data_IF_781994638580
#
_entry.id   IF_781994638580
#
_cell.length_a   1.000
_cell.length_b   1.000
_cell.length_c   1.000
_cell.angle_alpha   90.00
_cell.angle_beta   90.00
_cell.angle_gamma   90.00
#
_symmetry.space_group_name_H-M   'P 1'
#
loop_
_entity.id
_entity.type
_entity.pdbx_description
1 polymer ?
#
# COMPACT_ATOMS: atom_id res chain seq x y z
N UNK A 1 -46.00 -18.39 -12.67
CA UNK A 1 -44.97 -18.22 -12.72
C UNK A 1 -44.58 -16.66 -12.53
N UNK A 2 -44.69 -15.65 -11.36
CA UNK A 2 -44.01 -14.49 -11.02
C UNK A 2 -42.87 -14.29 -11.44
N UNK A 3 -42.76 -13.85 -12.35
CA UNK A 3 -40.61 -12.90 -12.49
C UNK A 3 -40.70 -12.30 -11.64
N UNK A 4 -40.04 -12.47 -10.31
CA UNK A 4 -38.93 -11.94 -9.77
C UNK A 4 -38.05 -10.83 -10.36
N UNK A 5 -38.65 -9.86 -10.76
CA UNK A 5 -37.75 -8.35 -11.24
C UNK A 5 -36.57 -8.50 -9.70
N UNK A 6 -35.41 -8.56 -10.07
CA UNK A 6 -34.33 -8.15 -9.52
C UNK A 6 -34.47 -6.72 -9.00
N UNK A 7 -34.49 -6.77 -7.36
CA UNK A 7 -34.55 -5.28 -6.66
C UNK A 7 -33.37 -4.03 -7.66
N UNK A 8 -32.78 -4.53 -7.76
CA UNK A 8 -31.36 -4.01 -8.07
C UNK A 8 -31.05 -3.00 -9.76
N UNK A 9 -32.34 -3.48 -10.31
CA UNK A 9 -32.15 -2.92 -11.80
C UNK A 9 -32.53 -1.30 -11.88
N UNK A 10 -32.49 -0.46 -10.58
CA UNK A 10 -32.53 0.85 -11.20
C UNK A 10 -31.44 1.97 -10.14
N UNK A 11 -30.50 0.86 -9.91
CA UNK A 11 -29.08 1.77 -9.29
C UNK A 11 -28.60 1.83 -10.41
N UNK A 12 -27.55 2.73 -10.96
CA UNK A 12 -26.70 2.68 -12.23
C UNK A 12 -25.51 1.98 -11.30
N UNK A 13 -24.89 0.63 -11.79
CA UNK A 13 -23.58 0.33 -11.68
C UNK A 13 -22.26 1.10 -11.65
N UNK A 14 -22.34 1.61 -10.89
CA UNK A 14 -20.58 2.99 -10.52
C UNK A 14 -19.71 1.90 -11.31
N UNK A 15 -19.22 2.39 -12.54
CA UNK A 15 -18.46 1.29 -13.20
C UNK A 15 -16.79 1.74 -12.04
N UNK A 16 -16.79 0.55 -10.82
CA UNK A 16 -15.46 1.00 -10.13
C UNK A 16 -14.43 -0.52 -10.71
N UNK A 17 -14.99 -1.07 -11.44
CA UNK A 17 -14.70 -2.49 -12.01
C UNK A 17 -13.63 -2.36 -13.51
N UNK A 18 -12.78 -1.00 -13.52
CA UNK A 18 -12.21 -0.31 -14.51
C UNK A 18 -11.21 0.33 -14.12
N UNK A 19 -10.58 -1.04 -13.60
CA UNK A 19 -8.70 -1.00 -13.66
C UNK A 19 -8.13 -2.37 -13.70
N UNK A 20 -8.97 -3.12 -14.51
CA UNK A 20 -8.34 -4.40 -14.61
C UNK A 20 -7.51 -3.63 -15.99
N UNK A 21 -6.24 -3.21 -15.78
CA UNK A 21 -5.02 -3.18 -16.62
C UNK A 21 -4.33 -4.74 -17.36
N UNK A 22 -4.70 -4.38 -18.47
CA UNK A 22 -4.68 -5.65 -19.71
C UNK A 22 -3.11 -6.56 -19.28
N UNK A 23 -2.91 -7.63 -19.21
CA UNK A 23 -1.71 -8.45 -19.11
C UNK A 23 -0.75 -7.93 -18.92
N UNK A 24 0.02 -6.93 -19.98
CA UNK A 24 1.15 -6.66 -20.72
C UNK A 24 1.37 -5.51 -20.19
N UNK A 25 0.49 -4.26 -19.74
CA UNK A 25 0.26 -3.41 -18.45
C UNK A 25 0.91 -3.72 -17.05
N UNK A 26 0.62 -4.81 -16.58
CA UNK A 26 0.58 -5.13 -15.00
C UNK A 26 2.17 -6.09 -15.33
N UNK A 27 2.68 -6.42 -16.92
CA UNK A 27 3.91 -6.66 -16.70
C UNK A 27 4.70 -5.72 -16.46
N UNK A 28 4.89 -4.47 -17.51
CA UNK A 28 5.55 -2.98 -17.16
C UNK A 28 5.57 -2.48 -15.74
N UNK A 29 4.56 -2.42 -15.43
CA UNK A 29 4.11 -2.07 -13.63
C UNK A 29 4.92 -2.42 -12.83
N UNK A 30 4.89 -4.13 -12.65
CA UNK A 30 6.04 -5.19 -12.46
C UNK A 30 7.16 -4.63 -12.16
N UNK A 31 8.16 -4.61 -13.89
CA UNK A 31 9.54 -4.12 -13.60
C UNK A 31 9.24 -2.56 -12.72
N UNK A 32 8.44 -1.47 -13.03
CA UNK A 32 8.84 0.18 -12.51
C UNK A 32 8.71 -0.34 -10.92
N UNK A 33 7.36 -1.09 -10.18
CA UNK A 33 7.51 -0.80 -9.09
C UNK A 33 8.89 -1.48 -8.35
N UNK A 34 9.75 -2.73 -9.15
CA UNK A 34 11.20 -3.41 -8.59
C UNK A 34 11.79 -2.32 -9.01
N UNK A 35 12.42 -1.40 -9.95
CA UNK A 35 13.11 -0.11 -10.29
C UNK A 35 12.82 0.46 -9.38
N UNK A 36 11.56 1.10 -8.52
CA UNK A 36 10.93 2.01 -7.57
C UNK A 36 11.95 1.20 -6.27
N UNK A 37 11.47 -0.06 -6.27
CA UNK A 37 11.96 -0.17 -4.91
C UNK A 37 13.33 -0.56 -4.45
N UNK A 38 14.20 -0.71 -5.96
CA UNK A 38 15.68 -0.94 -6.26
C UNK A 38 16.10 0.35 -5.75
N UNK A 39 15.71 1.61 -6.22
CA UNK A 39 16.20 3.07 -5.35
C UNK A 39 16.00 3.40 -4.21
N UNK A 40 14.97 3.12 -3.93
CA UNK A 40 14.24 3.04 -2.45
C UNK A 40 15.45 2.60 -1.58
N UNK A 41 15.22 1.24 -1.71
CA UNK A 41 16.47 0.48 -1.03
C UNK A 41 17.65 0.56 -1.06
N UNK A 42 18.37 0.96 -2.05
CA UNK A 42 19.97 1.38 -2.34
C UNK A 42 20.21 2.23 -1.56
N UNK A 43 20.20 3.05 -0.71
CA UNK A 43 20.98 4.22 0.12
C UNK A 43 21.40 2.68 1.65
N UNK A 44 19.80 1.53 1.85
CA UNK A 44 20.07 1.24 2.87
C UNK A 44 20.73 -0.34 2.67
N UNK A 45 21.39 -0.37 2.13
CA UNK A 45 21.65 -1.67 1.24
C UNK A 45 22.41 -2.30 2.63
N UNK A 46 23.45 -1.53 3.13
CA UNK A 46 24.53 -2.08 4.14
C UNK A 46 23.70 -2.51 5.27
N UNK A 47 22.86 -1.74 5.69
CA UNK A 47 21.36 -2.04 7.11
C UNK A 47 20.88 -2.68 6.76
N UNK A 48 20.25 -2.99 5.54
CA UNK A 48 19.50 -4.36 4.95
C UNK A 48 20.32 -5.98 5.47
N UNK A 49 21.81 -5.91 5.55
CA UNK A 49 22.83 -7.00 5.16
C UNK A 49 22.75 -6.76 6.74
N UNK A 50 22.70 -6.22 7.66
CA UNK A 50 23.01 -6.18 9.21
C UNK A 50 21.69 -6.42 9.83
N UNK A 51 20.70 -5.94 9.70
CA UNK A 51 19.45 -6.52 9.94
C UNK A 51 18.85 -7.92 9.15
N UNK A 52 19.47 -8.44 8.00
CA UNK A 52 19.38 -10.04 7.73
C UNK A 52 20.24 -10.79 8.83
N UNK A 53 21.10 -9.95 9.02
CA UNK A 53 22.40 -10.44 9.70
C UNK A 53 21.36 -11.35 11.43
N UNK A 54 21.21 -10.24 11.86
CA UNK A 54 20.54 -9.70 13.13
C UNK A 54 19.45 -10.64 13.37
N UNK A 55 18.48 -11.24 11.96
CA UNK A 55 17.50 -11.72 12.17
C UNK A 55 17.65 -13.21 12.06
N UNK A 56 18.63 -13.52 11.52
CA UNK A 56 19.30 -15.05 11.37
C UNK A 56 20.09 -15.37 13.18
N UNK A 57 20.89 -14.40 13.62
CA UNK A 57 21.29 -14.88 14.85
C UNK A 57 20.29 -14.78 15.56
N UNK A 58 19.47 -14.01 15.94
CA UNK A 58 18.07 -14.13 16.60
C UNK A 58 17.15 -15.68 16.66
N UNK A 59 16.96 -15.93 15.51
CA UNK A 59 16.25 -16.77 14.81
C UNK A 59 16.86 -18.31 15.33
N UNK A 60 18.39 -18.28 14.89
CA UNK A 60 19.32 -19.28 15.39
C UNK A 60 19.44 -19.57 16.77
N UNK A 61 19.93 -18.30 17.73
CA UNK A 61 19.02 -18.26 19.15
C UNK A 61 18.28 -19.33 19.82
N UNK A 62 16.64 -18.70 18.68
CA UNK A 62 15.63 -19.22 19.65
C UNK A 62 15.47 -20.69 18.72
N UNK A 63 15.75 -20.82 18.17
CA UNK A 63 15.82 -21.99 17.72
C UNK A 63 16.59 -23.16 18.34
N UNK A 64 17.59 -22.48 19.01
CA UNK A 64 18.38 -23.54 19.53
C UNK A 64 17.87 -24.17 21.28
N UNK A 65 16.78 -23.45 21.88
CA UNK A 65 16.17 -23.66 23.30
C UNK A 65 15.85 -24.66 23.19
N UNK A 66 15.16 -25.47 22.40
CA UNK A 66 14.45 -26.68 22.42
C UNK A 66 15.36 -27.80 22.34
N UNK A 67 16.10 -27.61 21.39
CA UNK A 67 17.81 -28.58 21.33
C UNK A 67 18.22 -28.62 22.98
N UNK A 68 18.55 -27.52 23.38
CA UNK A 68 19.49 -27.36 24.38
C UNK A 68 18.40 -28.01 25.78
N UNK A 69 17.30 -27.75 25.63
CA UNK A 69 16.58 -28.45 26.94
C UNK A 69 16.66 -29.95 26.52
N UNK A 70 16.12 -30.46 25.18
CA UNK A 70 16.42 -32.01 25.24
C UNK A 70 17.88 -32.67 25.39
N UNK A 71 19.06 -31.72 25.08
CA UNK A 71 20.31 -31.90 25.57
C UNK A 71 20.50 -32.00 26.99
N UNK A 72 19.91 -31.09 28.17
CA UNK A 72 19.78 -30.84 29.11
C UNK A 72 19.36 -31.79 30.12
N UNK A 73 18.10 -32.44 29.53
CA UNK A 73 17.48 -33.79 30.28
C UNK A 73 18.70 -35.18 29.82
N UNK A 74 18.91 -35.03 28.52
CA UNK A 74 19.57 -36.16 28.42
C UNK A 74 21.10 -36.09 29.12
N UNK A 75 21.64 -35.37 29.19
CA UNK A 75 23.06 -35.55 29.72
C UNK A 75 23.36 -34.71 30.91
N UNK A 76 22.16 -33.95 31.50
CA UNK A 76 22.10 -33.00 32.86
C UNK A 76 21.51 -34.20 33.91
N UNK A 77 19.89 -33.75 33.78
CA UNK A 77 19.17 -35.17 34.52
C UNK A 77 19.36 -36.49 33.98
N UNK A 78 18.87 -37.44 33.18
CA UNK A 78 19.29 -38.59 33.39
C UNK A 78 20.01 -39.33 33.53
N UNK A 79 21.96 -38.53 33.47
CA UNK A 79 23.18 -38.85 33.97
C UNK A 79 23.02 -38.16 35.53
N UNK A 80 22.50 -37.65 36.14
CA UNK A 80 22.80 -36.82 37.09
C UNK A 80 24.06 -35.48 37.34
N UNK A 81 24.06 -35.18 36.47
CA UNK A 81 25.39 -34.63 36.22
C UNK A 81 25.65 -33.03 36.25
N UNK A 82 24.72 -32.59 37.74
CA UNK A 82 25.30 -31.22 38.06
C UNK A 82 25.64 -30.12 37.29
N UNK A 83 27.07 -30.17 36.87
CA UNK A 83 28.02 -29.61 36.23
C UNK A 83 27.16 -29.57 35.19
N UNK A 84 27.25 -30.14 34.03
CA UNK A 84 26.38 -30.63 32.28
C UNK A 84 25.59 -29.99 32.67
N UNK A 85 24.86 -30.13 33.73
CA UNK A 85 23.07 -29.03 33.57
C UNK A 85 23.69 -27.49 34.02
N UNK A 86 24.53 -27.14 34.70
CA UNK A 86 24.91 -26.15 34.92
C UNK A 86 25.26 -25.73 33.60
N UNK A 87 26.41 -25.88 33.10
CA UNK A 87 26.28 -25.01 31.59
C UNK A 87 25.51 -24.95 30.47
N UNK A 88 24.84 -26.63 30.27
CA UNK A 88 23.43 -26.43 29.42
C UNK A 88 22.42 -25.20 30.15
N UNK A 89 22.48 -25.20 30.89
CA UNK A 89 21.02 -23.63 31.45
C UNK A 89 21.80 -22.46 31.19
N UNK A 90 23.70 -22.37 31.76
CA UNK A 90 24.33 -21.14 31.49
C UNK A 90 23.66 -20.72 29.83
N UNK A 91 24.08 -22.16 28.99
CA UNK A 91 24.32 -21.84 27.41
C UNK A 91 22.65 -21.72 26.79
N UNK A 92 21.89 -22.08 28.00
CA UNK A 92 20.26 -21.62 27.50
C UNK A 92 20.03 -20.26 27.81
N UNK A 93 20.20 -19.39 28.53
CA UNK A 93 20.66 -18.27 29.41
C UNK A 93 21.37 -17.38 28.37
N UNK A 94 22.23 -17.28 28.20
CA UNK A 94 23.10 -16.73 27.40
C UNK A 94 22.13 -16.73 25.71
N UNK A 95 21.89 -17.87 25.12
CA UNK A 95 20.79 -18.02 23.99
C UNK A 95 19.92 -17.30 24.07
N UNK A 96 19.11 -17.22 25.08
CA UNK A 96 18.10 -16.32 25.59
C UNK A 96 18.05 -14.70 25.52
N UNK A 97 19.67 -14.42 25.93
CA UNK A 97 20.09 -12.97 26.15
C UNK A 97 20.46 -12.77 24.60
N UNK A 98 21.41 -13.45 23.98
CA UNK A 98 21.83 -12.94 22.85
C UNK A 98 20.34 -13.08 21.75
N UNK A 99 19.25 -14.00 21.64
CA UNK A 99 17.61 -13.84 21.11
C UNK A 99 17.38 -12.64 21.50
N UNK A 100 17.08 -12.01 22.62
CA UNK A 100 16.45 -10.50 23.10
C UNK A 100 17.15 -9.34 22.67
N UNK A 101 18.63 -9.61 22.73
CA UNK A 101 19.06 -8.74 22.44
C UNK A 101 19.19 -8.47 20.78
N UNK A 102 19.20 -9.56 20.52
CA UNK A 102 19.28 -9.23 18.91
C UNK A 102 17.78 -9.06 18.14
N UNK A 103 17.12 -9.07 18.84
CA UNK A 103 15.66 -9.38 18.20
C UNK A 103 15.18 -7.57 18.54
N UNK A 104 16.31 -6.90 19.91
CA UNK A 104 15.72 -5.39 20.07
C UNK A 104 16.51 -5.03 18.72
N UNK A 105 17.59 -5.04 18.69
CA UNK A 105 18.61 -4.32 17.19
C UNK A 105 17.70 -4.23 16.18
N UNK A 106 17.40 -5.77 15.90
CA UNK A 106 16.75 -6.15 14.50
C UNK A 106 15.41 -5.20 14.39
N UNK A 107 14.41 -5.03 15.42
CA UNK A 107 13.29 -4.50 15.08
C UNK A 107 13.07 -2.84 15.21
N UNK A 108 14.46 -2.63 16.07
CA UNK A 108 15.15 -0.66 15.97
C UNK A 108 15.58 -0.65 14.57
N UNK A 109 16.31 -1.66 13.87
CA UNK A 109 17.12 -1.17 12.88
C UNK A 109 16.26 -1.39 11.99
N UNK A 110 15.28 -2.25 11.48
CA UNK A 110 14.18 -2.45 10.82
C UNK A 110 13.28 -1.58 10.42
N UNK A 111 12.74 -1.34 12.31
CA UNK A 111 12.12 0.09 11.74
C UNK A 111 12.48 1.46 11.29
N UNK A 112 13.53 1.46 12.03
CA UNK A 112 14.10 2.92 11.19
C UNK A 112 14.48 3.02 9.76
N UNK A 113 15.35 1.90 8.77
CA UNK A 113 15.25 1.81 7.76
C UNK A 113 13.61 1.82 7.46
N UNK A 114 12.64 1.43 7.46
CA UNK A 114 11.20 1.13 7.11
C UNK A 114 10.71 2.98 7.21
N UNK A 115 10.80 3.70 8.34
CA UNK A 115 10.42 4.73 8.46
C UNK A 115 11.74 5.97 7.47
N UNK A 116 12.62 5.57 7.76
CA UNK A 116 13.34 6.72 6.77
C UNK A 116 12.90 6.32 5.08
N UNK A 117 12.82 5.20 4.31
CA UNK A 117 12.52 4.62 3.14
C UNK A 117 10.99 5.39 3.31
N UNK A 118 10.07 5.46 3.78
CA UNK A 118 8.52 6.14 4.14
C UNK A 118 9.19 7.89 4.30
N UNK A 119 9.47 8.21 4.64
CA UNK A 119 10.20 9.65 4.64
C UNK A 119 10.08 10.23 3.50
N UNK A 120 11.34 9.44 2.64
CA UNK A 120 12.29 9.97 1.65
C UNK A 120 11.47 10.08 0.83
N UNK A 121 10.44 8.36 0.53
CA UNK A 121 9.31 8.33 -0.41
C UNK A 121 8.21 9.48 -0.09
N UNK A 122 7.88 9.98 0.91
CA UNK A 122 6.54 10.72 1.03
C UNK A 122 7.46 12.38 0.32
N UNK A 123 8.75 12.84 0.75
CA UNK A 123 9.26 13.86 0.47
C UNK A 123 9.58 14.02 -0.80
N UNK A 124 9.42 12.86 -1.56
CA UNK A 124 9.89 12.95 -2.84
C UNK A 124 8.66 13.36 -4.12
N UNK A 125 7.57 12.30 -3.34
CA UNK A 125 6.05 11.98 -3.84
C UNK A 125 5.57 13.74 -3.56
N UNK A 126 5.79 14.92 -2.00
CA UNK A 126 5.01 15.69 -2.07
C UNK A 126 5.73 16.74 -2.92
N UNK A 127 6.92 16.72 -2.97
CA UNK A 127 7.55 17.53 -3.87
C UNK A 127 7.24 17.10 -5.20
N UNK A 128 7.47 16.12 -5.83
CA UNK A 128 7.14 15.46 -7.62
C UNK A 128 5.94 16.31 -7.82
N UNK A 129 4.36 16.18 -6.95
CA UNK A 129 3.09 16.62 -7.09
C UNK A 129 3.16 17.68 -7.40
N UNK A 130 3.81 18.60 -6.53
CA UNK A 130 3.51 20.06 -6.55
C UNK A 130 4.54 20.58 -7.94
N UNK A 131 4.85 20.23 -8.61
CA UNK A 131 5.78 20.17 -9.95
C UNK A 131 4.89 20.04 -11.36
N UNK A 132 4.09 19.07 -11.11
CA UNK A 132 2.99 19.01 -12.19
C UNK A 132 2.51 19.69 -12.42
N UNK A 133 1.76 19.74 -13.52
CA UNK A 133 1.14 20.54 -14.53
C UNK A 133 -0.64 20.89 -14.09
N UNK A 134 -1.27 21.82 -14.06
CA UNK A 134 -2.69 21.76 -13.96
C UNK A 134 -3.04 20.81 -14.87
N UNK A 135 -2.95 20.25 -15.71
CA UNK A 135 -3.43 19.10 -16.45
C UNK A 135 -3.71 17.93 -15.63
N UNK A 136 -2.57 17.67 -14.63
CA UNK A 136 -2.66 16.92 -14.27
C UNK A 136 -3.84 16.68 -13.30
N UNK A 137 -3.52 17.61 -12.50
CA UNK A 137 -4.99 17.90 -11.50
C UNK A 137 -6.42 18.26 -11.83
N UNK A 138 -6.97 18.68 -12.89
CA UNK A 138 -7.52 18.58 -14.05
C UNK A 138 -8.44 16.57 -14.32
N UNK A 139 -7.17 15.94 -14.19
CA UNK A 139 -6.83 14.33 -14.57
C UNK A 139 -7.68 13.76 -13.61
N UNK A 140 -6.36 14.44 -12.36
CA UNK A 140 -6.66 13.62 -11.15
C UNK A 140 -7.16 13.94 -9.78
N UNK A 141 -8.36 13.88 -9.20
CA UNK A 141 -8.85 14.44 -8.45
C UNK A 141 -8.08 14.76 -7.49
N UNK A 142 -8.55 15.93 -6.72
CA UNK A 142 -7.61 15.69 -5.46
C UNK A 142 -7.93 14.68 -4.52
N UNK A 143 -9.04 13.98 -4.33
CA UNK A 143 -9.11 13.23 -3.45
C UNK A 143 -8.42 11.60 -4.00
N UNK A 144 -8.44 11.82 -5.06
CA UNK A 144 -6.74 10.72 -5.18
C UNK A 144 -5.76 10.70 -4.84
N UNK A 145 -5.34 12.16 -5.63
CA UNK A 145 -4.01 12.41 -4.74
C UNK A 145 -3.91 12.37 -3.24
N UNK A 146 -4.75 12.67 -2.62
CA UNK A 146 -4.75 12.75 -1.25
C UNK A 146 -4.18 11.02 -0.78
N UNK A 147 -5.26 9.97 -1.59
CA UNK A 147 -5.32 8.48 -1.55
C UNK A 147 -3.91 8.24 -1.71
N UNK A 148 -3.18 9.13 -2.97
CA UNK A 148 -1.77 8.17 -2.99
C UNK A 148 -0.69 8.65 -1.42
N UNK A 149 -1.23 9.72 -1.27
CA UNK A 149 0.00 10.65 -0.23
C UNK A 149 -0.54 9.65 1.50
N UNK A 150 -1.76 9.16 1.50
CA UNK A 150 -2.10 8.70 2.58
C UNK A 150 -1.97 6.97 2.52
N UNK A 151 -3.29 6.92 2.03
CA UNK A 151 -3.73 5.46 2.37
C UNK A 151 -2.58 4.23 1.74
N UNK A 152 -2.16 4.83 -0.21
CA UNK A 152 -1.14 3.93 -0.48
C UNK A 152 0.41 3.97 0.24
N UNK A 153 0.95 4.92 0.77
CA UNK A 153 1.90 5.52 1.52
C UNK A 153 1.41 3.84 3.12
N UNK A 154 0.59 4.22 3.19
CA UNK A 154 0.25 3.72 4.64
C UNK A 154 -0.07 2.11 4.31
N UNK A 155 -0.18 1.34 2.86
CA UNK A 155 -0.11 0.36 2.61
C UNK A 155 1.83 -0.39 2.31
N UNK A 156 2.16 0.70 1.93
CA UNK A 156 3.64 0.17 2.11
C UNK A 156 4.67 0.08 3.72
N UNK A 157 3.93 0.93 4.16
CA UNK A 157 4.44 1.08 5.61
C UNK A 157 4.10 -0.48 6.63
N UNK A 158 2.90 -0.88 6.49
CA UNK A 158 2.12 -2.41 6.76
C UNK A 158 3.41 -3.33 6.25
N UNK A 159 3.93 -3.14 4.95
CA UNK A 159 4.75 -4.51 4.34
C UNK A 159 6.25 -4.22 5.23
N UNK A 160 6.55 -2.89 5.15
CA UNK A 160 7.81 -2.70 5.99
C UNK A 160 7.89 -2.88 7.21
N UNK A 161 7.11 -2.34 7.96
CA UNK A 161 7.02 -2.80 9.56
C UNK A 161 6.93 -3.78 9.90
N UNK A 162 5.40 -4.95 9.37
CA UNK A 162 4.77 -6.24 10.03
C UNK A 162 5.52 -7.04 9.03
N UNK A 163 5.08 -6.76 7.50
CA UNK A 163 4.89 -7.62 6.55
C UNK A 163 6.47 -8.71 6.24
N UNK A 164 7.39 -7.97 6.14
CA UNK A 164 8.73 -8.75 5.58
C UNK A 164 9.16 -9.03 6.53
N UNK A 165 9.44 -8.84 7.76
CA UNK A 165 9.90 -9.63 9.20
C UNK A 165 8.83 -10.84 8.94
N UNK A 166 7.50 -10.65 9.07
CA UNK A 166 6.63 -11.82 9.78
C UNK A 166 7.50 -12.99 8.67
N UNK A 167 7.16 -12.92 7.19
CA UNK A 167 7.74 -13.92 6.23
C UNK A 167 9.26 -14.46 6.41
N UNK A 168 10.16 -13.22 6.24
CA UNK A 168 11.77 -13.86 6.29
C UNK A 168 11.57 -14.97 7.71
N UNK A 169 11.07 -14.56 8.95
CA UNK A 169 10.95 -14.91 10.17
C UNK A 169 10.20 -16.57 10.05
N UNK A 170 9.00 -16.63 9.51
CA UNK A 170 8.21 -17.82 8.94
C UNK A 170 8.81 -18.56 7.99
N UNK A 171 9.67 -18.14 6.99
CA UNK A 171 10.18 -18.92 5.75
C UNK A 171 11.60 -19.50 6.47
N UNK A 172 12.36 -18.70 7.03
CA UNK A 172 13.39 -19.17 8.52
C UNK A 172 12.93 -20.10 9.07
N UNK A 173 12.25 -19.94 9.90
CA UNK A 173 11.43 -20.95 11.06
C UNK A 173 10.96 -22.02 10.55
N UNK A 174 10.11 -21.92 9.32
CA UNK A 174 9.91 -23.75 8.76
C UNK A 174 10.67 -24.28 7.90
N UNK A 175 12.02 -23.99 7.41
CA UNK A 175 13.12 -24.41 6.57
C UNK A 175 14.07 -24.82 7.88
N UNK A 176 14.04 -23.97 8.88
CA UNK A 176 15.22 -24.28 9.61
C UNK A 176 14.43 -25.49 10.62
N UNK A 177 13.51 -25.31 11.23
CA UNK A 177 12.79 -26.43 12.22
C UNK A 177 12.65 -28.07 11.29
N UNK A 178 12.23 -27.64 10.08
CA UNK A 178 12.94 -28.64 9.39
C UNK A 178 13.32 -29.63 9.24
N UNK A 179 14.44 -29.04 8.73
CA UNK A 179 16.08 -29.62 8.58
C UNK A 179 16.60 -29.65 10.16
N UNK A 180 15.95 -29.26 11.35
CA UNK A 180 16.49 -29.75 13.24
C UNK A 180 15.73 -31.27 13.30
N UNK A 181 14.42 -31.04 13.04
CA UNK A 181 13.43 -32.45 12.78
C UNK A 181 13.72 -33.48 12.23
N UNK A 182 14.02 -33.01 10.92
CA UNK A 182 14.61 -34.11 10.31
C UNK A 182 16.47 -35.03 10.73
N UNK A 183 17.54 -34.37 11.41
CA UNK A 183 18.34 -34.35 11.58
C UNK A 183 18.36 -35.02 13.54
N UNK A 184 17.65 -34.46 14.18
CA UNK A 184 16.70 -35.16 15.09
C UNK A 184 16.29 -36.68 15.49
N UNK A 185 15.58 -36.62 14.28
CA UNK A 185 14.91 -38.11 13.59
C UNK A 185 14.66 -38.37 13.06
N UNK A 186 15.19 -38.90 11.83
CA UNK A 186 14.08 -38.94 10.06
C UNK A 186 12.78 -39.48 10.02
N UNK A 187 12.79 -40.46 11.12
CA UNK A 187 11.11 -41.07 11.38
C UNK A 187 10.33 -39.95 11.91
N UNK A 188 10.33 -39.67 12.98
CA UNK A 188 9.99 -38.60 13.78
C UNK A 188 9.47 -37.38 12.88
N UNK A 189 10.64 -37.09 11.99
CA UNK A 189 10.78 -36.07 11.07
C UNK A 189 9.66 -36.11 10.00
N UNK A 190 9.55 -37.51 9.78
CA UNK A 190 8.82 -37.49 8.33
C UNK A 190 7.52 -37.96 8.67
N UNK A 191 6.98 -38.05 10.22
CA UNK A 191 5.69 -38.15 10.71
C UNK A 191 5.24 -36.87 11.16
N UNK A 192 6.27 -36.10 10.93
CA UNK A 192 5.78 -34.62 11.39
C UNK A 192 5.51 -33.74 9.84
N UNK A 193 6.21 -34.28 8.57
CA UNK A 193 6.63 -33.65 7.29
C UNK A 193 5.24 -34.17 6.87
N UNK A 194 4.22 -35.25 6.89
CA UNK A 194 3.09 -35.25 6.23
C UNK A 194 2.19 -34.80 6.97
N UNK A 195 1.95 -33.90 8.23
CA UNK A 195 1.08 -32.90 8.18
C UNK A 195 1.52 -31.50 7.20
N UNK A 196 2.48 -31.72 6.74
CA UNK A 196 2.76 -30.74 5.83
C UNK A 196 1.81 -30.51 4.40
N UNK A 197 1.76 -31.59 3.73
CA UNK A 197 0.60 -31.01 3.01
C UNK A 197 -0.81 -30.98 3.28
N UNK A 198 -1.17 -31.46 4.45
CA UNK A 198 -2.40 -31.21 4.56
C UNK A 198 -2.89 -29.83 5.48
N UNK A 199 -1.93 -29.05 6.13
CA UNK A 199 -1.61 -27.89 5.99
C UNK A 199 -1.68 -26.62 4.37
N UNK A 200 -0.59 -27.01 4.01
CA UNK A 200 -0.55 -26.19 2.34
C UNK A 200 -1.78 -26.54 1.66
N UNK A 201 -2.86 -27.91 1.84
CA UNK A 201 -4.38 -27.92 1.32
C UNK A 201 -4.95 -26.83 2.52
N UNK A 202 -5.22 -26.75 3.34
CA UNK A 202 -5.72 -26.31 4.13
C UNK A 202 -6.01 -24.02 3.95
N UNK A 203 -4.31 -24.06 4.29
CA UNK A 203 -4.08 -22.83 3.53
C UNK A 203 -4.45 -22.33 2.25
N UNK A 204 -4.44 -23.20 1.14
CA UNK A 204 -4.96 -22.83 -0.27
C UNK A 204 -6.23 -22.66 -0.50
N UNK A 205 -7.10 -23.56 0.66
CA UNK A 205 -8.60 -23.76 0.83
C UNK A 205 -8.66 -22.59 0.91
N UNK A 206 -8.47 -21.94 2.10
CA UNK A 206 -8.77 -20.74 3.09
C UNK A 206 -8.09 -19.63 2.12
N UNK A 207 -6.71 -19.48 1.24
CA UNK A 207 -6.65 -18.59 0.82
C UNK A 207 -7.73 -18.30 -0.29
N UNK A 208 -7.94 -19.26 -1.26
CA UNK A 208 -9.28 -19.09 -2.55
C UNK A 208 -10.67 -18.57 -1.85
N UNK A 209 -11.10 -18.92 -0.59
CA UNK A 209 -12.19 -18.95 -0.21
C UNK A 209 -12.38 -17.52 0.54
N UNK A 210 -11.36 -17.11 1.46
CA UNK A 210 -11.13 -15.94 1.97
C UNK A 210 -11.06 -14.56 0.96
N UNK A 211 -10.73 -15.08 -0.62
CA UNK A 211 -10.38 -14.15 -1.00
C UNK A 211 -11.88 -13.71 -1.88
N UNK A 212 -12.89 -14.69 -2.02
CA UNK A 212 -13.92 -14.37 -2.80
C UNK A 212 -14.90 -13.83 -1.67
N UNK A 213 -14.57 -14.12 -0.11
CA UNK A 213 -15.57 -13.14 0.86
C UNK A 213 -14.73 -11.74 1.05
N UNK A 214 -14.04 -11.68 1.33
CA UNK A 214 -13.28 -10.16 1.66
C UNK A 214 -14.06 -9.64 0.22
N UNK A 215 -13.76 -9.85 -0.91
CA UNK A 215 -14.77 -9.55 -2.33
C UNK A 215 -16.27 -9.15 -2.15
N UNK A 216 -16.63 -10.13 -1.32
CA UNK A 216 -18.73 -10.12 -0.83
C UNK A 216 -18.88 -9.12 0.29
N UNK A 217 -18.07 -9.15 1.05
CA UNK A 217 -18.15 -8.01 2.46
C UNK A 217 -17.46 -6.66 1.67
N UNK A 218 -16.65 -6.34 0.77
CA UNK A 218 -16.54 -4.75 0.07
C UNK A 218 -17.93 -4.88 -0.74
N UNK A 219 -18.30 -5.89 -1.58
CA UNK A 219 -18.99 -5.06 -2.50
C UNK A 219 -20.62 -4.90 -1.84
N UNK A 220 -20.39 -5.67 -0.33
CA UNK A 220 -21.79 -5.24 0.45
C UNK A 220 -21.88 -4.29 0.91
N UNK A 221 -20.64 -3.38 1.63
CA UNK A 221 -20.26 -2.39 2.44
C UNK A 221 -20.20 -1.33 1.62
N UNK A 222 -20.01 -1.19 0.22
CA UNK A 222 -19.95 0.05 -0.40
C UNK A 222 -22.08 0.19 -0.94
N UNK A 223 -22.42 -0.56 -1.10
CA UNK A 223 -24.05 -0.74 -1.45
C UNK A 223 -24.36 0.12 0.05
N UNK A 224 -24.03 -0.29 1.12
CA UNK A 224 -24.44 0.10 2.82
C UNK A 224 -24.06 1.63 2.57
N UNK A 225 -23.00 2.24 2.36
CA UNK A 225 -22.41 3.63 2.27
C UNK A 225 -23.13 4.27 1.21
N UNK A 226 -23.40 3.63 -0.23
CA UNK A 226 -24.03 4.59 -1.18
C UNK A 226 -25.66 5.01 -1.00
N UNK A 227 -26.35 3.67 0.13
CA UNK A 227 -27.27 4.06 0.48
C UNK A 227 -27.59 5.07 1.19
N UNK A 228 -26.85 4.92 2.48
CA UNK A 228 -26.05 5.82 3.33
C UNK A 228 -25.96 7.53 3.21
N UNK A 229 -25.11 7.44 1.95
CA UNK A 229 -24.99 9.02 1.10
C UNK A 229 -25.95 9.33 0.50
N UNK A 230 -26.88 8.63 -0.08
CA UNK A 230 -28.11 9.25 -0.80
C UNK A 230 -29.32 9.32 -0.31
N UNK A 231 -29.56 8.87 1.05
CA UNK A 231 -30.48 9.09 2.03
C UNK A 231 -30.44 10.46 2.60
N UNK A 232 -29.14 11.10 2.97
CA UNK A 232 -28.33 11.41 3.94
C UNK A 232 -28.20 12.74 2.87
N UNK A 233 -27.57 12.79 1.86
CA UNK A 233 -27.59 14.08 0.86
C UNK A 233 -29.13 14.31 0.12
N UNK A 234 -30.00 13.36 0.40
CA UNK A 234 -31.37 13.49 -0.34
C UNK A 234 -32.42 13.84 1.02
N UNK A 235 -31.57 13.81 2.23
CA UNK A 235 -32.74 13.95 3.39
C UNK A 235 -33.86 15.03 3.34
N UNK A 236 -33.94 15.79 2.72
CA UNK A 236 -34.98 16.67 2.43
C UNK A 236 -35.99 16.28 1.39
N UNK A 237 -35.70 15.46 0.40
CA UNK A 237 -36.12 14.77 -0.59
C UNK A 237 -37.42 13.46 0.44
N UNK A 238 -36.30 12.54 1.08
CA UNK A 238 -36.75 11.73 1.88
C UNK A 238 -38.25 12.04 2.99
N UNK A 239 -37.72 13.59 3.36
CA UNK A 239 -39.03 13.67 4.49
C UNK A 239 -40.01 14.10 3.67
N UNK A 240 -39.79 14.92 2.72
CA UNK A 240 -41.15 15.58 2.03
C UNK A 240 -41.60 14.38 1.37
N UNK A 241 -41.31 13.52 0.78
CA UNK A 241 -41.85 12.06 0.27
C UNK A 241 -42.41 11.62 1.68
N UNK A 242 -41.94 11.94 2.99
CA UNK A 242 -42.18 10.50 3.77
C UNK A 242 -42.25 9.08 3.34
N UNK A 243 -40.74 8.96 2.88
CA UNK A 243 -40.16 7.53 2.19
C UNK A 243 -38.84 7.04 3.30
N UNK A 244 -39.15 7.31 5.08
CA UNK A 244 -38.59 7.16 5.62
C UNK A 244 -38.71 5.57 6.18
N UNK A 245 -39.68 4.88 6.04
CA UNK A 245 -40.05 3.61 6.25
C UNK A 245 -39.07 2.23 4.81
N UNK A 246 -39.35 3.36 3.91
CA UNK A 246 -39.10 2.68 2.49
C UNK A 246 -37.67 2.25 2.49
N UNK A 247 -37.05 3.65 2.87
CA UNK A 247 -35.85 3.78 2.94
C UNK A 247 -35.31 2.83 4.10
N UNK A 248 -36.06 2.39 5.22
CA UNK A 248 -35.64 1.76 6.29
C UNK A 248 -35.40 0.05 5.81
N UNK A 249 -36.51 -0.54 4.70
CA UNK A 249 -37.09 -1.54 4.30
C UNK A 249 -35.26 -1.84 3.35
N UNK A 250 -35.36 -0.56 2.24
CA UNK A 250 -33.66 -0.90 1.75
C UNK A 250 -32.57 -1.26 2.49
N UNK A 251 -32.47 -0.39 3.33
CA UNK A 251 -30.90 -0.25 4.26
C UNK A 251 -31.18 -1.71 5.40
N UNK A 252 -32.06 -2.45 5.60
CA UNK A 252 -32.36 -3.70 6.32
C UNK A 252 -31.53 -4.38 5.24
N UNK A 253 -32.43 -4.53 4.04
CA UNK A 253 -31.82 -5.37 2.78
C UNK A 253 -30.20 -5.49 2.88
N UNK A 254 -29.68 -4.16 2.22
CA UNK A 254 -28.32 -3.89 1.85
C UNK A 254 -27.33 -4.44 3.28
N UNK A 255 -27.74 -3.97 4.55
CA UNK A 255 -26.96 -4.04 5.64
C UNK A 255 -27.22 -5.66 5.89
N UNK A 256 -28.69 -6.51 5.77
CA UNK A 256 -28.57 -8.01 5.41
C UNK A 256 -27.36 -8.79 5.03
N UNK A 257 -27.48 -8.13 3.90
CA UNK A 257 -26.44 -8.95 2.84
C UNK A 257 -25.28 -8.57 3.19
N UNK A 258 -24.56 -7.33 3.89
CA UNK A 258 -23.81 -6.99 4.40
C UNK A 258 -23.00 -8.10 5.71
N UNK A 259 -24.00 -7.98 6.42
CA UNK A 259 -23.93 -8.81 8.04
C UNK A 259 -23.66 -10.57 7.39
N UNK A 260 -24.70 -10.88 6.09
CA UNK A 260 -24.47 -12.80 5.92
C UNK A 260 -22.59 -12.91 4.87
N UNK A 261 -22.18 -11.71 4.35
CA UNK A 261 -21.21 -11.69 3.86
C UNK A 261 -20.07 -11.28 5.12
N UNK A 262 -20.12 -10.72 6.13
CA UNK A 262 -19.29 -11.17 7.00
C UNK A 262 -19.27 -12.25 7.78
N UNK A 263 -20.33 -12.94 8.49
CA UNK A 263 -20.40 -13.88 8.98
C UNK A 263 -19.93 -15.15 7.96
N UNK A 264 -20.18 -14.72 7.03
CA UNK A 264 -19.22 -16.45 5.74
C UNK A 264 -17.77 -16.46 6.17
N UNK A 265 -17.67 -14.71 6.24
CA UNK A 265 -15.72 -14.63 6.13
C UNK A 265 -15.54 -14.40 7.62
N UNK A 266 -15.91 -14.49 8.47
CA UNK A 266 -15.96 -14.99 9.96
C UNK A 266 -16.05 -16.74 10.19
N UNK A 267 -16.69 -16.94 9.48
CA UNK A 267 -16.68 -18.66 9.57
C UNK A 267 -15.61 -19.37 8.72
N UNK A 268 -14.60 -18.76 7.89
CA UNK A 268 -13.76 -19.40 6.88
C UNK A 268 -12.49 -19.31 8.05
N UNK A 269 -12.55 -18.14 8.62
CA UNK A 269 -11.47 -17.61 9.80
C UNK A 269 -11.88 -18.56 10.64
N UNK A 270 -12.37 -18.66 11.34
CA UNK A 270 -13.27 -19.67 12.98
C UNK A 270 -12.96 -20.86 12.58
N UNK A 271 -12.95 -21.21 11.12
CA UNK A 271 -12.41 -22.54 10.88
C UNK A 271 -10.76 -22.79 10.41
N UNK A 272 -10.08 -21.68 9.83
CA UNK A 272 -8.61 -22.11 9.78
C UNK A 272 -7.75 -22.58 10.67
N UNK A 273 -7.94 -21.42 12.01
CA UNK A 273 -7.36 -21.09 12.95
C UNK A 273 -7.40 -22.65 13.60
N UNK A 274 -8.69 -23.03 14.18
CA UNK A 274 -8.66 -24.15 14.89
C UNK A 274 -8.36 -25.42 14.00
N UNK A 275 -8.34 -25.57 12.88
CA UNK A 275 -8.08 -26.92 11.96
C UNK A 275 -6.69 -27.10 12.34
N UNK A 276 -5.97 -25.65 12.16
CA UNK A 276 -4.26 -25.62 11.93
C UNK A 276 -3.94 -26.47 13.84
N UNK A 277 -4.58 -25.63 14.40
CA UNK A 277 -4.17 -26.06 15.83
C UNK A 277 -4.21 -27.79 16.05
N UNK A 278 -5.79 -27.95 15.73
CA UNK A 278 -6.36 -29.44 16.05
C UNK A 278 -4.82 -30.72 15.22
N UNK A 279 -4.67 -29.81 13.66
CA UNK A 279 -3.49 -30.94 13.26
C UNK A 279 -2.67 -30.73 13.74
N UNK A 280 -1.82 -29.68 14.45
CA UNK A 280 -0.25 -29.32 15.05
C UNK A 280 -1.00 -30.20 16.38
N UNK A 281 -1.93 -30.32 17.57
CA UNK A 281 -2.40 -30.72 18.46
C UNK A 281 -2.42 -32.44 17.78
N UNK A 282 -3.12 -33.41 16.74
CA UNK A 282 -2.54 -34.38 16.70
C UNK A 282 -1.77 -35.14 16.09
N UNK A 283 -1.06 -34.09 15.58
CA UNK A 283 0.56 -34.26 15.02
C UNK A 283 1.32 -35.05 15.97
N UNK A 284 1.35 -33.69 17.11
CA UNK A 284 1.95 -33.96 18.74
C UNK A 284 1.58 -35.27 19.20
N UNK A 285 0.55 -35.68 19.41
CA UNK A 285 -0.03 -36.90 19.89
C UNK A 285 0.55 -37.91 19.20
N UNK A 286 0.65 -38.16 17.92
CA UNK A 286 0.89 -39.19 17.23
C UNK A 286 2.32 -39.33 17.25
N UNK A 287 3.45 -38.04 16.93
CA UNK A 287 4.60 -37.71 17.73
C UNK A 287 5.32 -38.53 19.13
N UNK A 288 4.01 -37.75 20.07
CA UNK A 288 4.43 -38.43 21.32
C UNK A 288 4.35 -39.99 21.65
N UNK A 289 3.36 -40.97 21.04
CA UNK A 289 3.05 -42.32 21.15
C UNK A 289 3.88 -42.77 20.28
N UNK A 290 4.05 -42.41 18.83
CA UNK A 290 5.20 -43.07 18.10
C UNK A 290 6.85 -43.02 18.55
N UNK A 291 7.08 -41.77 19.22
CA UNK A 291 8.41 -41.53 19.64
C UNK A 291 8.54 -41.72 20.85
N UNK A 292 7.33 -42.02 22.61
CA UNK A 292 7.22 -42.58 23.40
C UNK A 292 7.62 -44.10 23.18
N UNK A 293 6.72 -44.63 21.87
CA UNK A 293 7.22 -46.34 21.89
C UNK A 293 8.91 -46.32 21.38
N UNK A 294 9.25 -45.46 20.17
CA UNK A 294 10.56 -45.38 20.58
C UNK A 294 11.53 -45.05 21.38
N UNK A 295 10.73 -44.74 22.44
CA UNK A 295 12.11 -44.46 23.67
C UNK A 295 12.19 -45.78 24.71
N UNK A 296 10.86 -46.57 24.80
CA UNK A 296 10.70 -47.39 25.46
C UNK A 296 11.66 -48.70 24.94
N UNK A 297 11.58 -48.50 23.65
CA UNK A 297 12.80 -49.19 22.40
C UNK A 297 14.25 -49.03 22.67
N UNK A 298 14.73 -48.20 23.65
CA UNK A 298 16.00 -47.45 23.57
C UNK A 298 16.47 -47.18 22.41
N UNK A 299 15.77 -46.63 21.50
CA UNK A 299 16.17 -46.12 20.25
C UNK A 299 16.09 -44.85 19.81
N UNK A 300 15.42 -44.09 20.92
CA UNK A 300 14.96 -42.50 20.89
C UNK A 300 15.77 -42.10 22.70
N UNK A 301 15.91 -41.03 22.70
CA UNK A 301 15.84 -40.10 24.00
C UNK A 301 15.30 -39.46 24.37
N UNK A 302 14.85 -39.35 25.55
CA UNK A 302 13.45 -38.90 26.18
C UNK A 302 13.80 -37.41 25.87
N UNK A 303 14.96 -36.87 26.01
CA UNK A 303 15.24 -35.13 25.76
C UNK A 303 15.27 -34.79 24.10
N UNK A 304 15.42 -36.08 23.38
CA UNK A 304 14.80 -35.84 21.75
C UNK A 304 13.73 -35.81 22.02
N UNK A 305 13.35 -36.92 22.28
CA UNK A 305 11.26 -36.71 22.33
C UNK A 305 10.48 -35.35 22.73
N UNK A 306 11.40 -34.52 23.80
CA UNK A 306 10.75 -33.56 24.47
C UNK A 306 11.20 -32.23 23.59
N UNK A 307 12.34 -32.56 23.21
CA UNK A 307 13.08 -30.83 22.01
C UNK A 307 11.75 -31.25 20.92
N UNK A 308 11.67 -32.43 20.66
CA UNK A 308 10.67 -33.06 18.78
C UNK A 308 9.32 -32.18 19.37
N UNK A 309 8.63 -32.20 20.54
CA UNK A 309 7.47 -31.50 20.98
C UNK A 309 7.51 -30.11 21.07
N UNK A 310 8.40 -29.16 21.87
CA UNK A 310 8.72 -28.36 21.65
C UNK A 310 8.79 -27.15 20.09
N UNK A 311 9.50 -28.37 19.09
CA UNK A 311 9.89 -27.87 17.74
C UNK A 311 8.21 -27.93 17.15
N UNK A 312 7.80 -28.80 17.71
CA UNK A 312 6.40 -29.34 16.94
C UNK A 312 5.39 -27.82 17.16
N UNK A 313 5.15 -27.46 18.45
CA UNK A 313 4.90 -26.09 18.39
C UNK A 313 5.09 -24.89 17.55
N UNK A 314 6.37 -24.90 17.03
CA UNK A 314 6.99 -23.55 16.22
C UNK A 314 6.80 -24.05 14.80
N UNK A 315 7.03 -25.52 14.63
CA UNK A 315 6.47 -25.29 13.26
C UNK A 315 4.81 -24.90 12.74
N UNK A 316 3.76 -25.04 13.73
CA UNK A 316 2.65 -25.13 13.26
C UNK A 316 2.37 -23.57 13.33
N UNK A 317 3.17 -23.00 14.26
CA UNK A 317 2.77 -21.30 14.49
C UNK A 317 2.78 -20.04 13.21
N UNK A 318 4.33 -20.27 12.71
CA UNK A 318 4.39 -19.45 10.92
C UNK A 318 3.49 -20.12 9.53
N UNK A 319 2.51 -20.91 10.01
CA UNK A 319 1.91 -21.56 9.06
C UNK A 319 0.59 -20.76 8.86
N UNK A 320 -0.05 -19.95 10.34
CA UNK A 320 -1.09 -18.97 10.14
C UNK A 320 -0.67 -17.73 9.70
N UNK A 321 0.14 -16.86 10.12
CA UNK A 321 1.25 -15.55 9.59
C UNK A 321 1.30 -15.52 8.02
N UNK A 322 1.81 -16.60 7.61
CA UNK A 322 1.92 -16.74 6.22
C UNK A 322 0.58 -16.41 5.25
N UNK A 323 -0.15 -16.78 6.12
CA UNK A 323 -1.40 -16.42 5.33
C UNK A 323 -1.89 -15.17 4.97
N UNK A 324 -1.59 -14.45 6.06
CA UNK A 324 -2.09 -13.06 6.72
C UNK A 324 -1.35 -11.89 5.34
N UNK A 325 0.43 -12.31 5.55
CA UNK A 325 1.14 -11.52 4.55
C UNK A 325 0.83 -11.20 2.95
N UNK A 326 0.05 -11.95 2.30
CA UNK A 326 -0.71 -12.64 1.04
C UNK A 326 -1.53 -11.33 0.62
N UNK A 327 -1.60 -10.79 1.69
CA UNK A 327 -3.10 -9.61 1.43
C UNK A 327 -2.44 -8.11 1.34
N UNK A 328 -1.12 -8.45 2.67
CA UNK A 328 -0.08 -7.44 2.84
C UNK A 328 0.55 -6.82 1.53
N UNK A 329 0.96 -7.75 0.95
CA UNK A 329 2.01 -7.83 -0.08
C UNK A 329 1.32 -7.68 -1.40
N UNK A 330 0.17 -8.05 -1.34
CA UNK A 330 -0.86 -7.61 -2.97
C UNK A 330 -1.54 -5.90 -2.55
N UNK A 331 -1.76 -5.25 -1.55
CA UNK A 331 -2.12 -3.75 -1.08
C UNK A 331 -0.88 -3.33 -1.48
N UNK A 332 0.30 -3.46 -1.08
CA UNK A 332 1.61 -2.52 -1.05
C UNK A 332 1.77 -2.58 -2.62
N UNK A 333 2.04 -3.74 -3.12
CA UNK A 333 2.31 -3.92 -4.41
C UNK A 333 1.39 -3.01 -5.50
N UNK A 334 -0.02 -3.63 -5.20
CA UNK A 334 -0.86 -2.30 -6.02
C UNK A 334 -0.46 -0.81 -5.75
N UNK A 335 -0.64 -0.60 -3.85
CA UNK A 335 -0.11 1.21 -3.64
C UNK A 335 1.47 1.31 -4.34
N UNK A 336 2.28 0.83 -4.44
CA UNK A 336 3.99 0.73 -5.59
C UNK A 336 3.60 1.12 -6.80
N UNK A 337 3.08 0.19 -7.76
CA UNK A 337 2.38 0.24 -8.82
C UNK A 337 1.87 1.64 -9.04
N UNK A 338 1.07 2.12 -8.32
CA UNK A 338 0.03 3.46 -8.33
C UNK A 338 1.11 4.83 -8.08
N UNK A 339 1.84 4.62 -7.42
CA UNK A 339 2.71 5.38 -6.58
C UNK A 339 4.07 6.29 -7.68
N UNK A 340 4.72 4.78 -8.22
CA UNK A 340 5.48 5.07 -9.67
C UNK A 340 5.11 5.51 -10.74
N UNK A 341 3.63 4.93 -10.97
CA UNK A 341 2.77 5.77 -11.97
C UNK A 341 2.80 7.43 -11.94
N UNK A 342 2.27 8.04 -10.63
CA UNK A 342 2.65 9.42 -10.33
C UNK A 342 4.01 9.91 -10.75
N UNK A 343 5.14 9.09 -10.23
CA UNK A 343 6.62 9.48 -9.70
C UNK A 343 7.53 9.74 -11.62
N UNK A 344 6.31 8.92 -12.48
CA UNK A 344 6.70 8.76 -13.49
C UNK A 344 6.28 10.03 -14.33
N UNK A 345 5.41 10.71 -13.57
CA UNK A 345 4.50 11.71 -14.49
C UNK A 345 4.93 12.89 -14.78
N UNK A 346 5.45 13.64 -16.12
CA UNK A 346 6.09 14.29 -17.32
C UNK A 346 5.06 15.90 -16.91
N UNK A 347 6.04 17.24 -16.47
CA UNK A 347 4.84 18.14 -16.75
C UNK A 347 4.07 17.99 -17.96
N UNK A 348 3.05 18.93 -18.34
CA UNK A 348 2.66 18.93 -19.86
C UNK A 348 3.93 20.10 -20.12
N UNK A 349 3.81 21.10 -19.33
CA UNK A 349 4.43 22.98 -19.49
C UNK A 349 5.76 22.22 -18.81
N UNK A 350 6.91 21.89 -19.29
CA UNK A 350 8.32 21.85 -18.98
C UNK A 350 9.11 22.85 -18.42
N UNK A 351 9.91 23.10 -17.46
CA UNK A 351 11.50 23.90 -17.64
C UNK A 351 11.49 24.26 -19.20
N UNK A 352 11.52 25.53 -19.85
CA UNK A 352 13.08 25.65 -20.75
C UNK A 352 14.11 25.00 -20.39
N UNK A 353 14.83 24.61 -21.52
CA UNK A 353 16.28 23.59 -21.51
C UNK A 353 17.29 25.10 -21.27
N UNK A 354 17.04 25.82 -22.09
CA UNK A 354 17.62 27.01 -22.46
C UNK A 354 16.91 28.31 -21.99
N UNK A 355 16.42 28.99 -20.62
CA UNK A 355 15.66 29.51 -20.11
C UNK A 355 15.87 31.19 -20.98
N UNK A 356 15.02 31.86 -21.32
CA UNK A 356 15.42 33.58 -21.52
C UNK A 356 15.28 33.91 -20.36
N UNK A 357 16.10 34.79 -19.74
CA UNK A 357 15.40 35.69 -18.70
C UNK A 357 15.26 37.31 -19.48
N UNK A 358 13.93 37.52 -18.71
CA UNK A 358 13.22 39.07 -19.06
C UNK A 358 13.84 39.81 -17.95
N UNK A 359 14.13 41.11 -19.01
CA UNK A 359 14.20 42.44 -17.73
C UNK A 359 13.35 42.70 -17.70
N UNK A 360 12.95 44.41 -17.72
CA UNK A 360 11.74 44.89 -17.63
C UNK A 360 10.77 44.51 -18.37
N UNK A 361 9.69 44.10 -18.45
CA UNK A 361 8.19 43.71 -18.40
C UNK A 361 7.47 44.69 -18.83
N UNK A 362 7.41 44.63 -20.45
CA UNK A 362 6.23 45.47 -20.78
C UNK A 362 4.77 45.60 -20.67
N UNK A 363 4.62 44.18 -21.01
CA UNK A 363 3.25 43.32 -20.98
C UNK A 363 2.35 43.10 -22.49
N UNK A 364 3.16 43.38 -23.40
CA UNK A 364 2.84 43.29 -24.65
C UNK A 364 2.28 41.63 -24.68
N UNK A 365 1.04 40.88 -24.65
CA UNK A 365 0.63 39.75 -25.58
C UNK A 365 0.29 39.51 -26.83
N UNK A 366 0.54 38.46 -27.27
CA UNK A 366 0.36 37.66 -28.69
C UNK A 366 -0.49 36.56 -28.86
N UNK A 367 -1.05 35.58 -29.20
CA UNK A 367 -1.57 34.67 -30.28
C UNK A 367 -1.05 34.58 -31.15
N UNK A 368 -0.32 33.85 -31.42
CA UNK A 368 0.22 33.91 -33.28
C UNK A 368 -0.23 32.14 -33.91
N UNK A 369 -1.56 31.77 -34.58
CA UNK A 369 -1.81 31.24 -35.42
C UNK A 369 -2.13 29.90 -34.67
N UNK A 370 -2.96 30.56 -33.18
CA UNK A 370 -3.03 29.40 -31.65
C UNK A 370 -4.42 28.60 -31.82
N UNK A 371 -3.59 27.14 -32.34
CA UNK A 371 -4.44 26.05 -31.98
C UNK A 371 -4.68 25.30 -30.85
N UNK A 372 -5.91 25.02 -29.98
CA UNK A 372 -5.49 24.56 -28.58
C UNK A 372 -7.13 23.43 -28.78
N UNK A 373 -6.98 22.61 -27.66
CA UNK A 373 -7.24 20.96 -28.15
C UNK A 373 -7.28 20.52 -26.50
N UNK A 374 -8.29 20.83 -25.67
CA UNK A 374 -8.13 19.56 -24.28
C UNK A 374 -8.33 18.11 -24.66
N UNK A 375 -7.14 17.13 -24.36
CA UNK A 375 -7.17 15.90 -24.73
C UNK A 375 -7.75 16.23 -26.77
N UNK A 376 -8.70 15.25 -27.05
CA UNK A 376 -9.44 15.04 -28.14
C UNK A 376 -10.32 16.03 -28.81
N UNK A 377 -10.84 17.04 -27.61
CA UNK A 377 -11.70 18.12 -28.08
C UNK A 377 -10.52 19.37 -28.09
N UNK A 378 -11.11 20.22 -29.49
CA UNK A 378 -10.68 21.48 -29.97
C UNK A 378 -11.16 22.42 -29.29
N UNK A 379 -10.58 23.33 -29.09
CA UNK A 379 -11.38 24.53 -28.39
C UNK A 379 -11.14 25.76 -28.99
N UNK A 380 -10.10 26.16 -29.59
CA UNK A 380 -9.54 26.80 -30.42
C UNK A 380 -8.55 26.66 -31.44
N UNK A 381 -8.93 27.46 -32.71
CA UNK A 381 -8.79 27.19 -33.74
C UNK A 381 -8.26 28.36 -34.63
N UNK A 382 -6.89 28.03 -35.03
CA UNK A 382 -6.29 29.36 -35.95
C UNK A 382 -6.61 30.79 -35.20
N UNK A 383 -6.05 30.77 -34.02
CA UNK A 383 -6.79 32.48 -33.09
C UNK A 383 -5.03 33.24 -33.19
N UNK A 384 -5.62 34.36 -33.81
CA UNK A 384 -4.55 35.50 -34.03
C UNK A 384 -4.90 37.01 -33.15
N UNK A 385 -4.12 37.12 -31.73
CA UNK A 385 -4.73 38.49 -31.42
C UNK A 385 -3.38 39.06 -30.63
N UNK A 386 -3.46 40.22 -30.63
CA UNK A 386 -2.21 41.14 -30.24
C UNK A 386 -2.94 42.37 -28.77
N UNK A 387 -2.20 42.32 -28.27
CA UNK A 387 -2.89 42.93 -26.88
C UNK A 387 -1.48 43.67 -26.70
N UNK A 388 -1.34 45.16 -26.83
CA UNK A 388 -0.45 46.15 -26.87
C UNK A 388 -0.67 46.52 -24.89
N UNK A 389 0.92 46.50 -24.87
CA UNK A 389 0.99 46.71 -23.36
C UNK A 389 0.47 47.72 -22.59
N UNK A 390 0.13 47.74 -21.12
CA UNK A 390 -1.01 48.49 -20.65
C UNK A 390 -2.37 48.70 -21.06
N UNK A 391 -2.59 47.85 -21.97
CA UNK A 391 -4.04 47.72 -22.36
C UNK A 391 -5.08 46.73 -22.08
N UNK A 392 -6.65 47.29 -21.53
CA UNK A 392 -7.46 46.43 -20.38
C UNK A 392 -7.91 46.17 -21.71
N UNK A 393 -8.52 44.22 -22.00
CA UNK A 393 -9.42 44.14 -23.14
C UNK A 393 -10.21 43.16 -21.81
N UNK A 394 -11.53 43.17 -22.48
CA UNK A 394 -12.86 42.20 -22.42
C UNK A 394 -12.68 41.20 -23.58
N UNK A 395 -12.64 39.99 -22.51
CA UNK A 395 -13.44 39.09 -23.60
C UNK A 395 -14.37 38.46 -23.06
N UNK A 396 -15.69 38.73 -24.41
CA UNK A 396 -17.34 38.58 -23.83
C UNK A 396 -17.56 37.11 -25.53
N UNK A 397 -18.45 36.28 -24.89
CA UNK A 397 -19.01 35.24 -25.65
C UNK A 397 -19.90 34.50 -25.02
N UNK A 398 -20.35 33.60 -25.16
CA UNK A 398 -21.16 32.18 -24.59
C UNK A 398 -21.08 31.19 -24.11
N UNK A 399 -21.06 30.59 -22.75
CA UNK A 399 -20.07 29.59 -22.07
C UNK A 399 -19.55 28.27 -22.95
N UNK A 400 -18.17 27.93 -22.93
CA UNK A 400 -17.67 27.31 -23.98
C UNK A 400 -17.16 28.08 -25.41
N UNK A 401 -16.89 29.45 -24.98
CA UNK A 401 -16.57 29.47 -26.69
C UNK A 401 -14.88 29.80 -26.35
N UNK A 402 -14.25 29.67 -25.11
CA UNK A 402 -13.04 29.65 -25.15
C UNK A 402 -11.97 30.48 -24.44
N UNK A 403 -13.34 31.36 -23.67
CA UNK A 403 -12.42 32.82 -23.42
C UNK A 403 -11.25 32.29 -21.98
N UNK A 404 -11.83 31.19 -21.02
CA UNK A 404 -10.56 30.44 -19.82
C UNK A 404 -9.44 30.16 -20.15
N UNK A 405 -9.70 29.56 -21.19
CA UNK A 405 -8.67 28.58 -22.19
C UNK A 405 -7.73 29.91 -22.78
N UNK A 406 -8.25 30.85 -23.34
CA UNK A 406 -7.17 32.05 -23.47
C UNK A 406 -6.65 32.52 -22.24
N UNK A 407 -6.93 32.53 -21.28
CA UNK A 407 -6.61 33.22 -19.84
C UNK A 407 -5.54 32.08 -19.57
N UNK A 408 -5.88 31.01 -19.54
CA UNK A 408 -5.32 29.51 -19.24
C UNK A 408 -3.80 29.90 -20.14
N UNK A 409 -3.78 29.48 -21.51
CA UNK A 409 -2.78 29.49 -22.35
C UNK A 409 -1.68 31.51 -22.24
N UNK A 410 -2.42 31.99 -21.69
CA UNK A 410 -1.48 33.48 -21.69
C UNK A 410 -0.93 33.13 -19.95
N UNK A 411 -1.38 32.44 -18.76
CA UNK A 411 -0.88 32.22 -17.54
C UNK A 411 0.19 30.99 -17.81
N UNK A 412 -0.15 30.09 -19.42
CA UNK A 412 1.23 29.20 -19.19
C UNK A 412 0.59 27.92 -18.32
N UNK A 413 -0.63 27.94 -17.95
CA UNK A 413 -1.16 26.41 -17.76
C UNK A 413 -1.37 25.07 -18.52
N UNK A 414 -1.31 25.65 -20.02
CA UNK A 414 -1.02 24.63 -21.05
C UNK A 414 -0.50 25.34 -22.25
N UNK A 415 0.46 25.13 -23.32
CA UNK A 415 0.92 25.39 -23.62
C UNK A 415 0.13 24.62 -25.18
N UNK A 416 0.14 25.76 -26.10
CA UNK A 416 -0.51 25.39 -27.50
C UNK A 416 -0.54 24.35 -27.93
N UNK A 417 -1.47 23.61 -29.01
CA UNK A 417 -1.38 21.81 -30.08
C UNK A 417 -0.45 22.63 -31.06
N UNK A 418 -0.53 24.01 -31.61
CA UNK A 418 -0.56 24.48 -32.44
C UNK A 418 -0.13 26.38 -32.53
N UNK A 419 0.56 26.45 -32.78
CA UNK A 419 0.85 28.28 -32.91
C UNK A 419 1.87 28.47 -31.63
N UNK A 420 1.54 29.81 -31.36
CA UNK A 420 2.63 30.08 -29.86
C UNK A 420 1.58 31.36 -29.20
N UNK A 421 2.08 31.28 -28.44
CA UNK A 421 2.03 32.67 -27.17
C UNK A 421 2.77 32.92 -26.85
N UNK A 422 3.11 34.55 -26.90
CA UNK A 422 4.46 35.26 -26.59
C UNK A 422 3.85 36.65 -26.08
N UNK A 423 4.70 36.49 -24.93
CA UNK A 423 4.95 38.19 -23.61
C UNK A 423 5.77 38.68 -24.69
N UNK A 424 6.07 40.24 -24.32
CA UNK A 424 7.06 40.88 -25.22
C UNK A 424 7.61 40.36 -26.37
N UNK A 425 7.25 39.65 -27.38
CA UNK A 425 7.76 38.97 -28.27
C UNK A 425 8.34 37.53 -28.09
N UNK A 426 8.21 37.55 -27.32
CA UNK A 426 8.95 36.20 -26.62
C UNK A 426 7.93 35.05 -26.45
N UNK A 427 8.38 33.88 -26.70
CA UNK A 427 7.56 32.92 -26.62
C UNK A 427 7.02 32.54 -25.81
N UNK A 428 6.18 32.14 -24.61
CA UNK A 428 5.86 31.91 -23.42
C UNK A 428 7.05 30.40 -23.18
N UNK A 429 6.86 29.48 -24.10
CA UNK A 429 7.86 28.44 -23.65
C UNK A 429 9.63 28.18 -23.45
N UNK A 430 9.75 29.19 -23.56
CA UNK A 430 11.04 29.88 -23.70
C UNK A 430 11.34 30.38 -22.73
N UNK A 431 10.30 31.19 -21.84
CA UNK A 431 10.57 32.29 -20.51
C UNK A 431 10.88 30.86 -19.54
N UNK A 432 11.82 31.35 -18.58
CA UNK A 432 11.94 30.44 -17.23
C UNK A 432 10.73 30.77 -16.60
N UNK A 433 9.87 29.79 -15.54
CA UNK A 433 8.94 29.26 -15.78
C UNK A 433 8.43 30.34 -14.00
N UNK A 434 9.69 30.49 -13.38
CA UNK A 434 9.53 31.90 -12.25
C UNK A 434 9.30 32.90 -12.56
N UNK A 435 10.63 33.46 -13.85
CA UNK A 435 9.81 35.11 -14.15
C UNK A 435 8.69 35.51 -15.02
N UNK A 436 7.81 33.78 -15.35
CA UNK A 436 6.96 34.05 -16.07
C UNK A 436 5.86 34.14 -15.01
N UNK A 437 5.97 33.57 -14.10
CA UNK A 437 4.91 33.37 -12.61
C UNK A 437 5.10 34.88 -11.97
N UNK A 438 6.30 35.41 -11.88
CA UNK A 438 6.05 36.85 -11.52
C UNK A 438 5.69 37.81 -12.18
N UNK A 439 5.89 37.85 -13.38
CA UNK A 439 5.19 38.42 -14.85
C UNK A 439 3.34 38.43 -14.75
N UNK A 440 2.80 37.59 -13.94
CA UNK A 440 1.06 37.20 -14.54
C UNK A 440 0.77 36.59 -13.25
N UNK A 441 -0.12 37.95 -13.22
CA UNK A 441 -1.21 37.04 -11.71
C UNK A 441 -2.58 36.61 -12.95
N UNK A 442 -2.69 35.65 -11.62
CA UNK A 442 -4.26 35.52 -12.15
C UNK A 442 -5.29 35.21 -10.90
N UNK A 443 -6.43 35.63 -11.03
CA UNK A 443 -7.63 35.41 -10.28
C UNK A 443 -8.12 34.72 -10.97
N UNK A 444 -8.56 33.79 -9.97
CA UNK A 444 -9.25 32.16 -10.02
C UNK A 444 -10.75 33.45 -9.92
N UNK A 445 -11.99 32.22 -10.40
CA UNK A 445 -13.36 32.33 -10.21
C UNK A 445 -14.00 32.09 -9.07
N UNK A 446 -12.94 30.99 -8.52
CA UNK A 446 -13.69 30.45 -7.35
C UNK A 446 -12.32 30.66 -6.15
N UNK A 447 -12.51 31.60 -5.38
CA UNK A 447 -10.81 32.28 -4.13
C UNK A 447 -10.87 30.77 -3.60
N UNK A 448 -9.27 30.88 -3.32
CA UNK A 448 -9.01 29.48 -2.47
C UNK A 448 -8.16 30.71 -1.29
N UNK A 449 -8.45 30.38 0.20
CA UNK A 449 -7.78 30.54 1.02
C UNK A 449 -7.44 29.45 2.45
N UNK A 450 -6.05 29.93 2.14
CA UNK A 450 -5.21 29.16 2.97
C UNK A 450 -5.82 29.41 4.30
N UNK A 451 -5.56 28.35 5.20
CA UNK A 451 -5.35 28.65 7.11
C UNK A 451 -4.22 29.31 7.41
N UNK A 452 -4.88 30.04 8.22
CA UNK A 452 -4.00 31.92 8.69
C UNK A 452 -4.61 32.74 8.99
N UNK A 453 -4.08 34.02 8.86
CA UNK A 453 -4.75 35.06 8.86
C UNK A 453 -4.68 35.78 7.69
N UNK A 454 -5.70 36.80 7.79
CA UNK A 454 -5.47 38.09 5.85
C UNK A 454 -4.14 38.48 5.93
N UNK A 455 -3.59 38.56 6.38
CA UNK A 455 -2.03 39.28 6.11
C UNK A 455 -1.37 37.91 5.59
N UNK A 456 -1.42 37.02 6.13
CA UNK A 456 -0.96 35.29 5.44
C UNK A 456 -0.99 34.86 4.19
N UNK A 457 -2.42 35.16 3.90
CA UNK A 457 -3.06 35.04 2.79
C UNK A 457 -2.78 36.25 1.73
N UNK A 458 -2.58 37.39 1.97
CA UNK A 458 -2.27 38.42 0.90
C UNK A 458 -0.97 38.39 1.20
N UNK A 459 0.30 38.24 2.11
CA UNK A 459 1.52 38.06 1.69
C UNK A 459 2.18 36.60 1.34
N UNK A 460 0.93 35.93 0.31
CA UNK A 460 1.67 34.41 0.10
C UNK A 460 1.97 34.77 -1.40
N UNK A 461 1.95 35.78 -2.06
CA UNK A 461 2.59 36.10 -3.27
C UNK A 461 4.25 36.94 -3.38
N UNK A 462 3.95 37.74 -2.24
CA UNK A 462 5.09 38.15 -1.68
C UNK A 462 5.50 38.25 -0.10
N UNK A 463 6.15 37.60 0.18
CA UNK A 463 6.81 37.04 1.45
C UNK A 463 6.62 38.40 2.39
N UNK A 464 7.91 39.28 2.14
CA UNK A 464 8.48 40.30 2.44
C UNK A 464 7.62 42.12 2.31
N UNK A 465 6.37 41.83 1.28
CA UNK A 465 5.43 43.12 1.04
C UNK A 465 5.33 43.46 2.19
N UNK A 466 5.64 44.95 2.07
CA UNK A 466 5.24 46.22 3.48
C UNK A 466 4.27 46.53 3.40
#
# INVERSE_FOLDING_TARGET
MSSIVPADRWRGVASEDVDEYSANVAGLLRRRSRRLLATLAGPYRGELLVAAALITIRSAAYLSLPYLVGLGIDRGIHTHNLTTLGIIVGTLLLALVVNAIANYAFLRLSGRIGADILFDLRRTLFAHVQELSLSFYERYTSGRIISRLTSDIDALNELLATGLTSVITSLISVVAITVILLHLDARLGTVTLVAMPLVLGLTWWFRNNSARSYRAVRRAIVLVIVHYVESLGGIRAVHAFRREPRNQEIFEDVNGRYRDANIWSNRLASTFGPAINLLGRLTTTLVLLFGGYLVVQGQLTLGVLTAFVLYLRQFFEPMQDLSQFYNVFQAAGAALEKLAGVIEETPTVPEPVNPVRMGSIAGAVAFEGVTFAYRDKAVLHDLDIRIPAGQIVALVGETGAGKTTMARLMARFYDPTAGRVTLDGIDLRSIATEELRRAVAVVTQESFLFSGNVGDNLLFGRPEAT
#
